data_IF_675842758209
#
_entry.id   IF_675842758209
#
_cell.length_a   1.000
_cell.length_b   1.000
_cell.length_c   1.000
_cell.angle_alpha   90.00
_cell.angle_beta   90.00
_cell.angle_gamma   90.00
#
_symmetry.space_group_name_H-M   'P 1'
#
loop_
_entity.id
_entity.type
_entity.pdbx_description
1 polymer ?
#
# COMPACT_ATOMS: atom_id res chain seq x y z
N UNK A 1 29.95 -11.34 32.51
CA UNK A 1 29.01 -10.66 32.51
C UNK A 1 29.15 -10.20 31.73
N UNK A 2 28.72 -9.38 30.37
CA UNK A 2 28.71 -8.87 29.14
C UNK A 2 29.46 -8.81 27.95
N UNK A 3 28.79 -10.33 27.47
CA UNK A 3 28.79 -10.77 25.99
C UNK A 3 27.33 -11.13 25.71
N UNK A 4 26.32 -9.48 25.00
CA UNK A 4 25.19 -10.12 24.66
C UNK A 4 24.62 -8.96 24.60
N UNK A 5 24.83 -7.88 23.23
CA UNK A 5 24.29 -7.06 22.68
C UNK A 5 25.43 -6.46 21.09
N UNK A 6 24.90 -6.96 20.25
CA UNK A 6 25.80 -6.14 18.45
C UNK A 6 25.38 -7.27 17.73
N UNK A 7 24.04 -7.17 17.69
CA UNK A 7 23.70 -7.47 16.60
C UNK A 7 23.78 -6.54 15.27
N UNK A 8 24.25 -6.79 14.28
CA UNK A 8 24.62 -5.69 12.95
C UNK A 8 23.45 -4.83 13.20
N UNK A 9 23.62 -3.34 12.71
CA UNK A 9 22.17 -3.00 12.51
C UNK A 9 21.64 -3.44 11.14
N UNK A 10 20.36 -3.81 10.98
CA UNK A 10 19.82 -4.60 10.15
C UNK A 10 19.46 -2.78 9.10
N UNK A 11 20.14 -3.28 7.85
CA UNK A 11 20.08 -2.20 6.63
C UNK A 11 19.05 -2.17 6.36
N UNK A 12 17.48 -2.40 6.86
CA UNK A 12 16.29 -2.15 6.49
C UNK A 12 15.70 -1.76 7.82
N UNK A 13 16.18 -0.67 8.57
CA UNK A 13 14.96 -0.31 9.13
C UNK A 13 14.05 0.56 8.31
N UNK A 14 13.10 0.22 8.05
CA UNK A 14 11.79 1.12 7.35
C UNK A 14 11.09 1.87 8.52
N UNK A 15 11.87 3.08 8.21
CA UNK A 15 11.03 4.45 8.92
C UNK A 15 9.74 4.77 7.78
N UNK A 16 8.83 4.25 7.90
CA UNK A 16 7.94 5.21 6.92
C UNK A 16 7.28 6.07 7.58
N UNK A 17 6.70 7.08 6.72
CA UNK A 17 6.74 8.43 6.72
C UNK A 17 5.28 8.80 6.77
N UNK A 18 4.46 7.42 5.12
CA UNK A 18 3.31 7.77 5.02
C UNK A 18 2.60 6.91 5.47
N UNK A 19 0.97 8.23 5.96
CA UNK A 19 -0.09 7.38 6.77
C UNK A 19 -0.39 6.26 6.23
N UNK A 20 -0.97 5.51 7.10
CA UNK A 20 -1.83 4.18 6.28
C UNK A 20 -3.23 4.78 5.68
N UNK A 21 -3.48 4.08 4.51
CA UNK A 21 -4.76 4.84 3.10
C UNK A 21 -5.94 3.96 4.33
N UNK A 22 -6.98 4.50 4.49
CA UNK A 22 -8.32 3.16 5.30
C UNK A 22 -9.17 3.67 4.40
N UNK A 23 -9.80 2.53 4.08
CA UNK A 23 -11.42 3.09 3.34
C UNK A 23 -12.43 1.84 3.59
N UNK A 24 -13.88 2.34 3.72
CA UNK A 24 -14.95 1.39 4.18
C UNK A 24 -15.36 0.98 2.46
N UNK A 25 -15.06 1.12 1.49
CA UNK A 25 -16.15 0.67 0.07
C UNK A 25 -15.03 0.59 -1.20
N UNK A 26 -13.63 0.89 -0.98
CA UNK A 26 -12.51 0.33 -1.83
C UNK A 26 -11.36 0.99 -1.74
N UNK A 27 -10.17 0.73 -1.74
CA UNK A 27 -8.98 1.22 -1.81
C UNK A 27 -8.74 0.23 -4.05
N UNK A 28 -7.58 1.37 -4.16
CA UNK A 28 -6.68 0.99 -5.37
C UNK A 28 -5.22 1.80 -5.03
N UNK A 29 -4.42 0.68 -5.31
CA UNK A 29 -2.78 0.93 -5.33
C UNK A 29 -2.09 0.87 -6.57
N UNK A 30 -1.40 1.36 -7.06
CA UNK A 30 -0.31 1.54 -8.10
C UNK A 30 0.41 1.81 -7.73
N UNK A 31 1.97 1.95 -8.69
CA UNK A 31 3.13 3.20 -8.96
C UNK A 31 2.66 4.07 -10.10
N UNK A 32 1.35 3.85 -10.64
CA UNK A 32 1.05 5.06 -11.57
C UNK A 32 -0.50 5.90 -10.98
N UNK A 33 -0.45 6.86 -10.16
CA UNK A 33 -1.33 7.85 -10.01
C UNK A 33 -2.32 7.70 -10.82
N UNK A 34 -2.59 7.97 -12.56
CA UNK A 34 -3.48 7.66 -12.98
C UNK A 34 -4.58 6.09 -13.27
N UNK A 35 -3.52 4.87 -13.22
CA UNK A 35 -4.12 3.74 -13.18
C UNK A 35 -4.60 3.70 -11.79
N UNK A 36 -4.46 4.14 -10.46
CA UNK A 36 -4.94 4.09 -9.48
C UNK A 36 -6.28 4.67 -9.58
N UNK A 37 -6.30 5.51 -10.19
CA UNK A 37 -7.49 6.71 -10.81
C UNK A 37 -8.57 5.65 -11.27
N UNK A 38 -7.98 5.05 -12.84
CA UNK A 38 -9.00 3.89 -13.30
C UNK A 38 -9.53 3.51 -12.91
N UNK A 39 -9.05 2.52 -11.74
CA UNK A 39 -9.57 1.56 -10.68
C UNK A 39 -10.70 1.63 -10.07
N UNK A 40 -10.28 3.76 -9.36
CA UNK A 40 -11.02 3.80 -8.43
C UNK A 40 -12.47 4.29 -9.55
N UNK A 41 -12.32 4.79 -10.63
CA UNK A 41 -13.63 5.41 -11.41
C UNK A 41 -14.46 3.51 -11.64
N UNK A 42 -13.79 2.66 -12.41
CA UNK A 42 -14.89 0.92 -12.34
C UNK A 42 -15.74 1.31 -10.71
N UNK A 43 -14.67 1.30 -9.04
CA UNK A 43 -15.58 0.86 -8.29
C UNK A 43 -16.14 2.21 -7.87
N UNK A 44 -16.33 3.02 -8.76
CA UNK A 44 -17.40 4.33 -8.37
C UNK A 44 -18.65 4.20 -9.38
N UNK A 45 -18.05 3.25 -10.91
CA UNK A 45 -19.20 2.59 -10.91
C UNK A 45 -19.91 1.77 -10.91
N UNK A 46 -19.77 1.06 -9.60
CA UNK A 46 -20.55 -0.19 -9.20
C UNK A 46 -19.61 -1.37 -9.54
N UNK A 47 -18.79 -1.16 -10.34
CA UNK A 47 -17.52 -2.51 -10.06
C UNK A 47 -16.48 -3.24 -8.91
N UNK A 48 -16.75 -4.05 -9.04
CA UNK A 48 -16.44 -4.78 -7.85
C UNK A 48 -14.44 -4.91 -8.32
N UNK A 49 -13.68 -5.24 -6.70
CA UNK A 49 -12.31 -5.29 -6.92
C UNK A 49 -11.53 -5.86 -7.96
N UNK A 50 -12.24 -6.89 -8.52
CA UNK A 50 -11.62 -7.71 -9.89
C UNK A 50 -11.56 -6.98 -11.27
N UNK A 51 -12.94 -6.48 -11.15
CA UNK A 51 -13.31 -5.21 -12.23
C UNK A 51 -12.31 -4.01 -12.26
N UNK A 52 -11.75 -3.76 -10.78
CA UNK A 52 -10.73 -2.06 -10.87
C UNK A 52 -9.24 -2.90 -10.89
N UNK A 53 -9.23 -3.88 -10.93
CA UNK A 53 -8.09 -4.44 -10.81
C UNK A 53 -7.36 -4.96 -12.59
N UNK A 54 -8.55 -4.99 -13.67
CA UNK A 54 -8.38 -5.33 -14.99
C UNK A 54 -7.81 -3.30 -15.84
N UNK A 55 -8.82 -2.89 -15.01
CA UNK A 55 -8.73 -1.36 -15.44
C UNK A 55 -7.25 -0.48 -15.77
#
# INVERSE_FOLDING_TARGET
MSHMTNLPEHPFRFESRRSPVLSRKGIVASSQPLASLAGLRILREGGNAADAAVA
#
